data_IF_652491863700
#
_entry.id   IF_652491863700
#
_cell.length_a   1.000
_cell.length_b   1.000
_cell.length_c   1.000
_cell.angle_alpha   90.00
_cell.angle_beta   90.00
_cell.angle_gamma   90.00
#
_symmetry.space_group_name_H-M   'P 1'
#
loop_
_entity.id
_entity.type
_entity.pdbx_description
1 polymer ?
#
# COMPACT_ATOMS: atom_id res chain seq x y z
N UNK A 1 21.85 -8.67 -30.79
CA UNK A 1 20.58 -8.80 -30.27
C UNK A 1 19.91 -10.07 -30.43
N UNK A 2 20.75 -10.84 -31.29
CA UNK A 2 20.47 -12.00 -32.81
C UNK A 2 19.93 -13.55 -32.14
N UNK A 3 20.81 -13.53 -30.67
CA UNK A 3 20.42 -14.96 -29.79
C UNK A 3 19.12 -14.88 -29.46
N UNK A 4 18.46 -14.00 -28.99
CA UNK A 4 17.05 -13.84 -27.98
C UNK A 4 15.99 -13.85 -29.49
N UNK A 5 16.24 -13.86 -30.36
CA UNK A 5 15.22 -14.23 -31.31
C UNK A 5 15.45 -15.48 -32.01
N UNK A 6 16.80 -16.12 -31.83
CA UNK A 6 16.93 -17.41 -32.37
C UNK A 6 16.38 -18.56 -31.98
N UNK A 7 16.19 -18.62 -30.56
CA UNK A 7 15.52 -19.40 -30.16
C UNK A 7 13.77 -19.34 -30.10
N UNK A 8 13.01 -18.26 -30.73
CA UNK A 8 11.90 -18.61 -31.15
C UNK A 8 11.12 -19.50 -32.22
N UNK A 9 12.38 -20.08 -33.03
CA UNK A 9 11.91 -21.09 -33.83
C UNK A 9 11.49 -22.20 -33.49
N UNK A 10 12.16 -22.98 -32.41
CA UNK A 10 11.90 -23.87 -32.29
C UNK A 10 11.73 -23.89 -30.58
N UNK A 11 9.57 -23.92 -30.57
CA UNK A 11 8.99 -24.77 -29.58
C UNK A 11 7.84 -23.63 -28.93
N UNK A 12 6.55 -23.84 -29.11
CA UNK A 12 5.29 -23.77 -28.49
C UNK A 12 4.12 -24.43 -28.51
N UNK A 13 3.62 -25.47 -28.31
CA UNK A 13 2.67 -26.32 -28.59
C UNK A 13 1.21 -26.13 -28.25
N UNK A 14 1.15 -24.47 -27.90
CA UNK A 14 -0.45 -23.92 -27.28
C UNK A 14 -0.40 -22.57 -26.93
N UNK A 15 -1.33 -21.67 -27.88
CA UNK A 15 -1.16 -20.10 -27.63
C UNK A 15 -1.25 -19.29 -26.22
N UNK A 16 -1.24 -20.38 -25.24
CA UNK A 16 -1.40 -19.31 -24.33
C UNK A 16 0.10 -19.67 -24.07
N UNK A 17 0.77 -20.15 -24.10
CA UNK A 17 2.55 -20.13 -24.19
C UNK A 17 3.39 -19.66 -24.96
N UNK A 18 3.09 -19.20 -25.98
CA UNK A 18 3.30 -18.36 -26.89
C UNK A 18 3.26 -17.07 -26.47
N UNK A 19 1.76 -16.55 -25.96
CA UNK A 19 1.24 -15.21 -25.19
C UNK A 19 2.07 -15.18 -24.57
N UNK A 20 2.01 -15.59 -23.37
CA UNK A 20 3.06 -15.70 -22.06
C UNK A 20 4.94 -15.35 -22.10
N UNK A 21 5.22 -16.51 -23.25
CA UNK A 21 6.75 -15.84 -23.61
C UNK A 21 6.66 -14.47 -24.61
N UNK A 22 5.61 -14.22 -25.59
CA UNK A 22 5.76 -12.75 -25.92
C UNK A 22 5.83 -11.21 -24.65
N UNK A 23 4.96 -11.86 -23.41
CA UNK A 23 4.43 -10.84 -22.53
C UNK A 23 6.05 -10.97 -21.42
N UNK A 24 6.69 -11.73 -21.65
CA UNK A 24 7.78 -11.92 -20.95
C UNK A 24 8.94 -11.49 -22.08
N UNK A 25 8.86 -11.22 -23.07
CA UNK A 25 10.21 -10.51 -24.08
C UNK A 25 9.85 -9.10 -24.03
N UNK A 26 8.60 -8.90 -24.00
CA UNK A 26 8.14 -7.36 -24.22
C UNK A 26 8.64 -7.00 -22.61
N UNK A 27 8.66 -7.39 -21.55
CA UNK A 27 8.77 -7.09 -19.97
C UNK A 27 10.30 -6.67 -20.10
N UNK A 28 10.74 -7.71 -20.38
CA UNK A 28 12.40 -7.91 -20.71
C UNK A 28 13.13 -6.52 -21.17
N UNK A 29 12.61 -6.18 -22.47
CA UNK A 29 13.14 -5.26 -23.16
C UNK A 29 12.81 -3.69 -22.78
N UNK A 30 11.57 -3.69 -22.01
CA UNK A 30 10.87 -2.34 -21.60
C UNK A 30 12.08 -1.98 -20.10
N UNK A 31 11.98 -3.62 -19.16
CA UNK A 31 12.64 -3.24 -18.48
C UNK A 31 14.32 -2.96 -18.67
N UNK A 32 14.71 -3.43 -19.78
CA UNK A 32 16.27 -3.48 -20.06
C UNK A 32 16.37 -1.71 -20.60
N UNK A 33 15.33 -1.05 -21.08
CA UNK A 33 15.25 0.44 -22.14
C UNK A 33 15.24 1.48 -20.54
N UNK A 34 13.72 1.38 -20.18
CA UNK A 34 13.26 2.40 -19.29
C UNK A 34 13.69 1.85 -17.75
N UNK A 35 14.49 0.36 -17.01
CA UNK A 35 14.60 0.89 -16.18
C UNK A 35 13.12 -0.23 -15.37
N UNK A 36 13.28 -0.62 -13.98
CA UNK A 36 12.30 -0.63 -13.26
C UNK A 36 11.71 0.15 -12.78
N UNK A 37 10.39 0.72 -12.95
CA UNK A 37 9.73 2.20 -12.17
C UNK A 37 10.33 1.90 -10.75
N UNK A 38 10.84 2.83 -9.75
CA UNK A 38 11.14 2.33 -8.40
C UNK A 38 9.76 2.51 -7.91
N UNK A 39 9.54 1.57 -6.84
CA UNK A 39 8.42 1.06 -6.27
C UNK A 39 8.68 2.15 -4.85
N UNK A 40 7.75 3.08 -5.42
CA UNK A 40 7.36 4.25 -4.39
C UNK A 40 6.52 3.30 -3.37
N UNK A 41 6.48 2.50 -2.17
CA UNK A 41 5.54 2.54 -1.46
C UNK A 41 4.89 3.49 -1.37
N UNK A 42 3.80 3.90 -1.59
CA UNK A 42 3.07 5.00 -0.96
C UNK A 42 2.12 4.61 0.13
N UNK A 43 3.25 4.45 1.55
CA UNK A 43 2.41 4.44 2.77
C UNK A 43 1.89 6.26 2.69
N UNK A 44 0.93 5.73 2.80
CA UNK A 44 -0.05 7.77 2.68
C UNK A 44 0.12 8.01 3.60
N UNK A 45 1.92 8.21 5.10
CA UNK A 45 2.26 8.36 5.65
C UNK A 45 3.44 9.39 5.67
N UNK A 46 4.17 8.62 4.18
CA UNK A 46 5.99 9.08 4.18
C UNK A 46 6.33 10.19 4.75
N UNK A 47 5.80 11.54 4.07
CA UNK A 47 5.71 12.92 4.46
C UNK A 47 5.69 12.94 5.88
N UNK A 48 4.75 12.29 6.74
CA UNK A 48 4.51 12.82 8.31
C UNK A 48 5.92 12.45 8.91
N UNK A 49 6.33 10.67 8.22
CA UNK A 49 7.16 9.79 8.94
C UNK A 49 8.80 10.29 8.76
N UNK A 50 8.38 11.40 8.07
CA UNK A 50 10.05 12.06 7.81
C UNK A 50 10.02 13.24 8.77
N UNK A 51 8.54 14.09 8.70
CA UNK A 51 8.68 15.27 9.93
C UNK A 51 8.88 13.93 11.64
N UNK A 52 8.35 12.94 11.49
CA UNK A 52 8.41 12.41 13.02
C UNK A 52 9.84 11.87 13.18
N UNK A 53 10.64 11.74 11.74
CA UNK A 53 12.09 10.92 12.26
C UNK A 53 12.95 12.16 12.43
N UNK A 54 12.79 13.41 12.00
CA UNK A 54 13.21 14.98 12.58
C UNK A 54 12.96 15.55 13.79
N UNK A 55 11.79 14.43 14.15
CA UNK A 55 11.11 15.28 15.76
C UNK A 55 11.87 14.89 17.20
N UNK A 56 12.19 16.51 17.40
CA UNK A 56 12.80 16.00 18.56
C UNK A 56 12.07 14.54 19.96
N UNK A 57 10.96 14.47 19.85
CA UNK A 57 10.74 13.44 20.36
C UNK A 57 10.95 12.21 20.06
N UNK A 58 11.49 11.72 18.66
CA UNK A 58 11.91 10.53 18.69
C UNK A 58 13.44 10.12 19.22
N UNK A 59 14.14 11.81 19.08
CA UNK A 59 15.59 11.80 19.78
C UNK A 59 15.57 11.57 21.39
N UNK A 60 14.67 12.16 21.87
CA UNK A 60 14.45 11.93 23.32
C UNK A 60 13.90 10.58 23.71
N UNK A 61 12.66 10.05 22.84
CA UNK A 61 12.69 8.67 23.30
C UNK A 61 14.04 7.61 22.73
N UNK A 62 14.41 8.14 22.04
CA UNK A 62 15.90 6.99 21.49
C UNK A 62 17.18 7.11 22.65
N UNK A 63 17.48 8.62 23.15
CA UNK A 63 18.00 8.61 24.10
C UNK A 63 17.60 8.05 25.75
N UNK A 64 16.45 8.08 26.28
CA UNK A 64 16.09 7.10 27.10
C UNK A 64 15.69 5.97 27.37
N UNK A 65 15.82 5.12 26.16
CA UNK A 65 16.06 3.73 25.43
C UNK A 65 17.31 3.89 26.29
N UNK A 66 18.37 4.63 25.31
CA UNK A 66 19.95 4.28 25.31
C UNK A 66 20.66 4.17 27.11
N UNK A 67 19.53 5.12 27.89
CA UNK A 67 20.14 5.26 28.99
C UNK A 67 19.86 4.37 30.06
N UNK A 68 18.47 3.45 29.84
CA UNK A 68 17.79 1.99 30.39
C UNK A 68 18.88 1.18 30.27
N UNK A 69 19.55 1.16 28.76
CA UNK A 69 20.55 -0.12 28.37
C UNK A 69 21.99 0.35 28.81
N UNK A 70 22.38 1.61 29.07
CA UNK A 70 23.81 1.67 29.51
C UNK A 70 23.76 1.49 31.31
N UNK A 71 22.64 2.11 31.70
CA UNK A 71 23.08 2.18 32.97
C UNK A 71 22.07 1.35 33.87
N UNK A 72 22.50 1.53 34.93
CA UNK A 72 21.06 0.08 36.17
C UNK A 72 20.16 0.94 35.84
N UNK A 73 19.07 -0.11 35.38
CA UNK A 73 17.36 0.37 35.45
C UNK A 73 16.93 0.44 36.64
N UNK A 74 16.48 1.56 36.81
CA UNK A 74 16.04 2.41 38.02
C UNK A 74 14.44 2.60 37.45
N UNK A 75 13.64 2.88 39.20
CA UNK A 75 12.41 3.09 38.02
C UNK A 75 12.22 4.53 37.41
N UNK A 76 13.25 5.63 37.74
CA UNK A 76 13.59 6.88 37.30
C UNK A 76 13.80 6.69 35.85
N UNK A 77 14.44 5.84 35.22
CA UNK A 77 15.07 5.88 33.95
C UNK A 77 14.09 5.15 32.87
N UNK A 78 13.14 3.86 33.83
CA UNK A 78 11.88 3.52 33.29
C UNK A 78 10.46 4.75 33.27
N UNK A 79 10.83 5.40 33.74
CA UNK A 79 9.82 6.46 33.63
C UNK A 79 9.69 7.40 32.63
N UNK A 80 11.42 7.81 32.74
CA UNK A 80 11.48 8.50 31.80
C UNK A 80 11.57 8.40 30.26
N UNK A 81 11.92 6.58 30.09
CA UNK A 81 11.73 6.35 28.52
C UNK A 81 9.90 6.25 28.53
N UNK A 82 9.47 5.41 29.51
CA UNK A 82 7.71 5.43 28.96
C UNK A 82 7.25 6.94 28.76
N UNK A 83 7.80 8.16 29.58
CA UNK A 83 6.77 9.47 28.92
C UNK A 83 7.66 9.85 27.60
N UNK A 84 8.76 9.77 27.43
CA UNK A 84 9.25 9.79 25.72
C UNK A 84 8.45 9.08 25.30
N UNK A 85 7.79 8.03 25.45
CA UNK A 85 7.03 7.00 24.22
C UNK A 85 5.85 7.80 24.58
N UNK A 86 5.01 8.06 25.47
CA UNK A 86 3.81 8.77 25.20
C UNK A 86 3.84 10.06 24.67
N UNK A 87 4.86 11.18 24.76
CA UNK A 87 5.09 12.27 23.92
C UNK A 87 4.84 11.83 22.00
N UNK A 88 6.38 10.89 22.03
CA UNK A 88 6.29 10.63 20.65
C UNK A 88 5.00 9.94 19.86
N UNK A 89 4.11 9.03 20.84
CA UNK A 89 3.06 8.66 20.49
C UNK A 89 1.70 9.79 20.01
N UNK A 90 1.72 10.72 20.89
CA UNK A 90 1.01 12.12 21.29
C UNK A 90 0.91 12.80 20.06
N UNK A 91 2.47 12.74 19.82
CA UNK A 91 2.94 13.86 18.40
C UNK A 91 2.51 13.13 17.04
N UNK A 92 2.85 11.32 17.19
CA UNK A 92 2.49 10.78 15.90
C UNK A 92 0.91 10.98 15.88
N UNK A 93 -0.10 11.01 16.46
CA UNK A 93 -1.36 10.71 16.47
C UNK A 93 -1.60 12.18 15.89
N UNK A 94 -1.34 13.37 16.84
CA UNK A 94 -1.55 14.72 15.99
C UNK A 94 -1.23 14.98 14.64
N UNK A 95 0.26 14.47 14.49
CA UNK A 95 0.53 14.61 12.83
C UNK A 95 -0.51 12.99 11.71
N UNK A 96 -0.91 12.47 12.43
CA UNK A 96 -1.59 11.24 11.79
C UNK A 96 -3.10 12.04 11.36
N UNK A 97 -3.92 12.62 12.80
CA UNK A 97 -5.07 13.70 12.59
C UNK A 97 -5.25 14.53 11.70
N UNK A 98 -4.01 15.39 11.40
CA UNK A 98 -3.57 16.19 10.50
C UNK A 98 -3.64 16.23 9.17
N UNK A 99 -2.93 14.73 8.65
CA UNK A 99 -3.15 14.61 7.56
C UNK A 99 -4.33 14.18 7.43
N UNK A 100 -4.98 13.09 7.78
CA UNK A 100 -6.35 13.04 7.54
C UNK A 100 -7.31 13.84 7.18
N UNK A 101 -7.40 15.05 7.78
CA UNK A 101 -8.06 16.10 7.77
C UNK A 101 -7.99 16.70 6.62
N UNK A 102 -6.65 17.11 6.44
CA UNK A 102 -5.96 17.41 4.95
C UNK A 102 -6.86 16.92 3.92
N UNK A 103 -6.17 15.47 3.97
CA UNK A 103 -6.96 14.54 3.03
C UNK A 103 -8.28 14.18 2.79
N UNK A 104 -8.91 14.49 3.60
CA UNK A 104 -10.92 14.45 4.01
C UNK A 104 -11.09 15.94 2.80
N UNK A 105 -10.23 17.32 3.41
CA UNK A 105 -10.74 18.11 2.65
C UNK A 105 -10.23 17.77 1.08
N UNK A 106 -9.56 18.33 0.99
CA UNK A 106 -8.91 17.47 -0.55
C UNK A 106 -9.86 16.81 -1.58
N UNK A 107 -10.35 15.14 -1.00
CA UNK A 107 -11.21 14.81 -1.59
C UNK A 107 -12.68 14.71 -1.70
N UNK A 108 -13.16 16.11 -0.66
CA UNK A 108 -14.10 16.60 -0.41
C UNK A 108 -14.07 17.91 -2.10
N UNK A 109 -13.34 18.58 -1.74
CA UNK A 109 -13.15 19.35 -2.75
C UNK A 109 -12.94 18.82 -4.32
N UNK A 110 -12.69 17.40 -4.26
CA UNK A 110 -12.05 17.01 -5.43
C UNK A 110 -13.69 16.66 -6.02
N UNK A 111 -14.82 16.05 -5.30
CA UNK A 111 -15.89 15.61 -5.47
C UNK A 111 -16.64 16.95 -5.91
N UNK A 112 -16.58 18.18 -5.04
CA UNK A 112 -17.55 18.96 -5.03
C UNK A 112 -17.31 19.72 -6.86
N UNK A 113 -16.21 19.69 -7.12
CA UNK A 113 -15.94 20.17 -8.54
C UNK A 113 -15.58 19.48 -9.50
N UNK A 114 -16.62 17.99 -9.63
CA UNK A 114 -16.60 17.53 -10.01
C UNK A 114 -14.97 16.38 -10.87
N UNK A 115 -14.24 16.42 -9.97
CA UNK A 115 -12.87 16.14 -10.66
C UNK A 115 -12.72 14.31 -9.90
N UNK A 116 -13.45 13.14 -10.71
CA UNK A 116 -13.82 12.27 -10.91
C UNK A 116 -11.99 12.05 -10.84
N UNK A 117 -11.10 11.97 -11.43
CA UNK A 117 -9.20 11.86 -11.47
C UNK A 117 -8.70 12.03 -10.26
N UNK A 118 -8.72 13.20 -9.76
CA UNK A 118 -8.64 13.94 -8.30
C UNK A 118 -8.97 12.98 -7.26
N UNK A 119 -10.37 12.88 -7.24
CA UNK A 119 -11.18 12.15 -5.88
C UNK A 119 -10.21 10.56 -6.31
N UNK A 120 -9.91 9.88 -7.49
CA UNK A 120 -9.68 8.66 -7.74
C UNK A 120 -8.38 8.36 -6.90
N UNK A 121 -7.56 9.18 -7.50
CA UNK A 121 -5.96 9.38 -6.86
C UNK A 121 -5.72 9.43 -5.67
N UNK A 122 -6.34 10.32 -4.69
CA UNK A 122 -6.71 10.62 -3.73
C UNK A 122 -7.00 9.43 -2.98
N UNK A 123 -7.90 8.68 -3.88
CA UNK A 123 -8.67 7.34 -2.85
C UNK A 123 -7.90 5.97 -2.58
N UNK A 124 -6.74 6.28 -3.92
CA UNK A 124 -5.65 5.08 -4.38
C UNK A 124 -4.34 5.38 -3.17
N UNK A 125 -4.13 6.94 -2.84
CA UNK A 125 -3.46 7.36 -1.65
C UNK A 125 -3.28 7.33 -0.46
N UNK A 126 -5.17 7.06 0.21
CA UNK A 126 -5.42 6.85 1.21
C UNK A 126 -5.46 5.26 1.26
N UNK A 127 -6.02 4.28 0.58
CA UNK A 127 -6.01 2.87 0.28
C UNK A 127 -4.70 1.88 0.13
N UNK A 128 -4.10 2.61 -0.70
CA UNK A 128 -3.69 2.05 -1.71
C UNK A 128 -4.27 1.42 -2.83
N UNK A 129 -3.05 0.66 -3.94
CA UNK A 129 -3.74 0.35 -5.29
C UNK A 129 -4.89 -0.89 -4.63
N UNK A 130 -5.85 -0.88 -5.08
CA UNK A 130 -7.02 -1.91 -4.34
C UNK A 130 -6.65 -3.25 -5.31
N UNK A 131 -5.75 -3.71 -4.05
CA UNK A 131 -5.26 -5.18 -4.77
C UNK A 131 -6.39 -6.22 -4.84
N UNK A 132 -7.03 -6.49 -5.80
CA UNK A 132 -8.10 -7.62 -6.16
C UNK A 132 -8.39 -8.07 -7.21
N UNK A 133 -8.90 -8.34 -8.03
CA UNK A 133 -9.68 -8.52 -9.26
C UNK A 133 -10.96 -7.92 -9.19
N UNK A 134 -11.24 -6.77 -9.99
CA UNK A 134 -12.36 -6.08 -9.74
C UNK A 134 -13.32 -7.53 -10.62
N UNK A 135 -14.28 -7.86 -9.58
CA UNK A 135 -15.31 -8.42 -10.30
C UNK A 135 -16.80 -8.03 -10.85
N UNK A 136 -16.24 -7.78 -11.87
CA UNK A 136 -18.05 -7.24 -12.37
C UNK A 136 -18.84 -8.28 -12.79
N UNK A 137 -20.15 -7.58 -12.03
CA UNK A 137 -21.18 -8.51 -12.05
C UNK A 137 -22.13 -8.71 -12.89
N UNK A 138 -22.89 -9.38 -13.90
CA UNK A 138 -24.13 -9.04 -15.08
C UNK A 138 -25.44 -8.76 -14.18
N UNK A 139 -26.14 -7.44 -14.38
CA UNK A 139 -26.93 -7.26 -14.08
C UNK A 139 -27.42 -8.51 -13.32
N UNK A 140 -27.88 -9.42 -13.88
CA UNK A 140 -28.97 -10.42 -13.43
C UNK A 140 -28.58 -11.33 -12.36
N UNK A 141 -26.81 -11.07 -11.99
CA UNK A 141 -26.19 -11.22 -10.67
C UNK A 141 -25.82 -12.60 -11.04
N UNK A 142 -26.03 -13.21 -12.11
CA UNK A 142 -25.49 -15.03 -12.23
C UNK A 142 -24.19 -15.12 -12.65
N UNK A 143 -23.61 -13.81 -13.41
CA UNK A 143 -22.04 -13.89 -13.79
C UNK A 143 -21.36 -12.82 -12.92
N UNK A 144 -19.93 -13.53 -12.41
CA UNK A 144 -19.07 -12.35 -12.45
C UNK A 144 -17.78 -12.53 -13.12
N UNK A 145 -17.43 -11.77 -13.64
CA UNK A 145 -16.13 -11.55 -14.82
C UNK A 145 -14.90 -11.23 -14.05
N UNK A 146 -14.10 -11.99 -13.90
CA UNK A 146 -12.64 -11.19 -13.19
C UNK A 146 -11.83 -11.68 -14.41
N UNK A 147 -10.53 -10.91 -14.31
CA UNK A 147 -9.25 -10.66 -15.43
C UNK A 147 -8.28 -11.60 -14.52
N UNK A 148 -8.66 -13.27 -13.90
CA UNK A 148 -7.81 -14.07 -13.71
C UNK A 148 -9.28 -15.32 -13.93
N UNK A 149 -8.94 -16.13 -14.38
CA UNK A 149 -10.15 -17.51 -15.12
C UNK A 149 -11.33 -18.04 -14.12
N UNK A 150 -12.34 -17.55 -14.93
CA UNK A 150 -13.59 -18.67 -14.19
C UNK A 150 -13.16 -19.05 -12.82
N UNK A 151 -13.57 -18.32 -11.96
CA UNK A 151 -13.71 -18.96 -10.51
C UNK A 151 -15.25 -19.33 -10.15
N UNK A 152 -15.84 -20.30 -10.79
CA UNK A 152 -17.29 -20.76 -9.67
C UNK A 152 -16.52 -20.99 -8.31
N UNK A 153 -17.00 -19.73 -7.71
CA UNK A 153 -17.49 -19.79 -5.64
C UNK A 153 -18.91 -20.42 -5.78
N UNK A 154 -18.86 -21.54 -5.87
CA UNK A 154 -20.14 -22.42 -4.49
C UNK A 154 -20.41 -21.48 -3.62
N UNK A 155 -21.40 -20.95 -2.75
CA UNK A 155 -21.84 -20.24 -1.49
C UNK A 155 -20.88 -20.69 0.37
N UNK A 156 -20.19 -20.00 0.30
CA UNK A 156 -19.76 -20.49 1.53
C UNK A 156 -20.04 -19.14 2.52
N UNK A 157 -21.50 -18.96 3.08
CA UNK A 157 -21.58 -17.97 4.12
C UNK A 157 -20.81 -18.94 5.16
N UNK A 158 -20.41 -17.37 5.97
CA UNK A 158 -20.27 -17.44 7.67
C UNK A 158 -19.17 -16.18 7.62
N UNK A 159 -20.13 -15.53 8.91
CA UNK A 159 -19.10 -13.94 9.62
C UNK A 159 -19.39 -12.73 8.97
N UNK A 160 -20.45 -12.29 8.91
CA UNK A 160 -20.98 -10.87 10.33
C UNK A 160 -22.70 -11.37 10.36
N UNK A 161 -22.83 -11.68 12.04
CA UNK A 161 -23.39 -11.32 12.57
C UNK A 161 -23.27 -10.06 13.76
N UNK A 162 -23.39 -8.78 13.91
CA UNK A 162 -24.63 -7.81 13.95
C UNK A 162 -24.29 -7.80 16.02
N UNK A 163 -23.28 -7.34 16.39
CA UNK A 163 -23.60 -6.69 17.97
C UNK A 163 -24.58 -5.59 18.38
N UNK A 164 -25.77 -6.32 18.80
CA UNK A 164 -26.87 -6.08 19.50
C UNK A 164 -26.07 -5.24 20.89
N UNK A 165 -26.69 -4.09 20.84
CA UNK A 165 -26.43 -2.97 21.99
C UNK A 165 -25.12 -2.55 22.80
#
# INVERSE_FOLDING_TARGET
>A
MDNALAQWKERSTTPDEEQAALQQVVYNIAKTYLGKPGRKHQDSFDCNDQELKKSRSRSRRDQAHQRVFQTRTTRSTTAAYKDACRLLQKRTRALKSDWWERKAVELQRAADRNDMEGFYNGQKEVWGPKKGPVHLKSTDGMETFSDTKRVNYDRGCTYWNDGEC
#
